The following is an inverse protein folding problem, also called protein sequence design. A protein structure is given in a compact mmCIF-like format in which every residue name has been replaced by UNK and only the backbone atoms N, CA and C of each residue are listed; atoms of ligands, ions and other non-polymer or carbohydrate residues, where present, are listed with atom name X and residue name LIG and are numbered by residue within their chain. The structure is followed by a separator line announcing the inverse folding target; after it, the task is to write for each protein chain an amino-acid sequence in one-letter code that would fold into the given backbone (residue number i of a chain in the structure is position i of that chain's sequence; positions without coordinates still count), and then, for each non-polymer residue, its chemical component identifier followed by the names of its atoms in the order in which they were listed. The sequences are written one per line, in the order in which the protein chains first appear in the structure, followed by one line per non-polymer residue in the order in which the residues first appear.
data_IF_402729115076
#
_entry.id   IF_402729115076
#
_cell.length_a   1.000
_cell.length_b   1.000
_cell.length_c   1.000
_cell.angle_alpha   90.00
_cell.angle_beta   90.00
_cell.angle_gamma   90.00
#
_symmetry.space_group_name_H-M   'P 1'
#
loop_
_entity.id
_entity.type
_entity.pdbx_description
1 polymer ?
#
# COMPACT_ATOMS: atom_id res chain seq x y z
N UNK A 1 -45.96 -41.74 -41.44
CA UNK A 1 -45.48 -41.88 -39.40
C UNK A 1 -44.36 -40.88 -39.79
N UNK A 2 -44.88 -39.16 -40.10
CA UNK A 2 -44.46 -38.61 -38.84
C UNK A 2 -43.23 -38.66 -38.42
N UNK A 3 -42.04 -37.84 -38.36
CA UNK A 3 -41.11 -37.15 -37.55
C UNK A 3 -40.44 -37.98 -36.37
N UNK A 4 -39.13 -37.54 -36.64
CA UNK A 4 -38.61 -36.12 -35.81
C UNK A 4 -36.99 -36.72 -35.78
N UNK A 5 -36.41 -35.64 -36.62
CA UNK A 5 -34.89 -35.56 -35.70
C UNK A 5 -34.97 -34.61 -34.43
N UNK A 6 -34.22 -35.73 -33.56
CA UNK A 6 -33.42 -34.82 -32.45
C UNK A 6 -31.99 -35.07 -32.02
N UNK A 7 -30.71 -34.25 -32.41
CA UNK A 7 -30.05 -34.67 -31.98
C UNK A 7 -30.04 -32.89 -31.33
N UNK A 8 -29.17 -33.11 -29.43
CA UNK A 8 -29.41 -31.65 -28.58
C UNK A 8 -28.01 -31.79 -28.94
N UNK A 9 -27.74 -30.12 -29.19
CA UNK A 9 -26.24 -29.57 -29.41
C UNK A 9 -26.37 -28.31 -28.07
N UNK A 10 -25.54 -29.07 -27.50
CA UNK A 10 -25.32 -28.51 -25.77
C UNK A 10 -24.36 -27.61 -26.00
N UNK A 11 -25.20 -26.13 -26.32
CA UNK A 11 -24.35 -25.05 -26.24
C UNK A 11 -23.06 -25.00 -24.69
N UNK A 12 -22.38 -25.05 -24.70
CA UNK A 12 -21.73 -24.49 -23.60
C UNK A 12 -21.79 -22.80 -23.59
N UNK A 13 -22.34 -22.51 -22.52
CA UNK A 13 -21.76 -20.96 -22.87
C UNK A 13 -20.60 -20.98 -21.73
N UNK A 14 -19.57 -20.45 -22.00
CA UNK A 14 -18.37 -20.39 -21.42
C UNK A 14 -18.66 -19.31 -20.75
N UNK A 15 -18.51 -18.28 -19.39
CA UNK A 15 -18.57 -17.56 -18.24
C UNK A 15 -17.09 -17.24 -18.20
N UNK A 16 -16.75 -15.94 -19.28
CA UNK A 16 -15.47 -15.43 -19.58
C UNK A 16 -15.32 -14.34 -18.59
N UNK A 17 -15.07 -14.89 -17.36
CA UNK A 17 -14.57 -13.59 -15.99
C UNK A 17 -13.56 -13.37 -15.77
N UNK A 18 -12.63 -13.28 -17.15
CA UNK A 18 -11.43 -12.64 -17.41
C UNK A 18 -11.60 -11.37 -17.88
N UNK A 19 -10.93 -10.31 -17.11
CA UNK A 19 -11.17 -9.14 -17.48
C UNK A 19 -12.22 -7.82 -17.87
N UNK A 20 -12.36 -7.98 -16.44
CA UNK A 20 -13.46 -6.22 -15.76
C UNK A 20 -12.82 -5.47 -15.01
N UNK A 21 -11.58 -4.72 -15.53
CA UNK A 21 -10.78 -3.78 -15.27
C UNK A 21 -10.66 -2.33 -16.33
N UNK A 22 -10.83 -3.30 -17.73
CA UNK A 22 -10.67 -2.38 -18.67
C UNK A 22 -11.94 -1.72 -19.63
N UNK A 23 -13.12 -1.85 -18.87
CA UNK A 23 -14.34 -1.25 -18.66
C UNK A 23 -14.73 0.05 -17.77
N UNK A 24 -14.31 0.16 -16.96
CA UNK A 24 -14.55 1.10 -15.91
C UNK A 24 -14.83 2.77 -16.51
N UNK A 25 -15.65 3.16 -17.03
CA UNK A 25 -15.84 4.17 -17.53
C UNK A 25 -14.78 5.68 -16.58
N UNK A 26 -13.92 5.99 -17.62
CA UNK A 26 -12.86 7.28 -16.37
C UNK A 26 -14.07 7.91 -15.65
N UNK A 27 -14.98 8.32 -15.74
CA UNK A 27 -16.23 8.71 -15.04
C UNK A 27 -16.31 8.14 -13.03
N UNK A 28 -16.44 6.43 -13.37
CA UNK A 28 -16.37 5.74 -12.42
C UNK A 28 -15.54 5.51 -11.32
N UNK A 29 -13.89 5.65 -11.98
CA UNK A 29 -13.28 6.05 -11.56
C UNK A 29 -12.60 7.22 -10.52
N UNK A 30 -13.32 8.05 -10.78
CA UNK A 30 -13.47 9.53 -10.39
C UNK A 30 -13.93 9.52 -8.78
N UNK A 31 -15.51 8.88 -9.22
CA UNK A 31 -15.88 8.81 -8.34
C UNK A 31 -15.43 7.94 -6.86
N UNK A 32 -14.81 6.59 -7.62
CA UNK A 32 -14.24 5.75 -6.22
C UNK A 32 -13.23 6.86 -5.47
N UNK A 33 -12.23 7.09 -6.25
CA UNK A 33 -11.02 8.55 -5.59
C UNK A 33 -11.58 9.42 -4.70
N UNK A 34 -12.75 9.95 -5.70
CA UNK A 34 -13.30 11.18 -5.03
C UNK A 34 -13.88 11.15 -3.33
N UNK A 35 -14.33 9.39 -3.09
CA UNK A 35 -15.02 9.02 -1.78
C UNK A 35 -13.70 8.17 -1.13
N UNK A 36 -12.65 7.73 -1.67
CA UNK A 36 -11.16 7.51 -0.85
C UNK A 36 -10.73 8.89 -0.48
N UNK A 37 -11.00 10.16 -1.43
CA UNK A 37 -10.45 11.05 -0.53
C UNK A 37 -11.47 11.82 0.43
N UNK A 38 -12.52 11.79 0.37
CA UNK A 38 -13.58 12.17 1.21
C UNK A 38 -13.39 11.94 2.72
N UNK A 39 -12.57 10.35 2.43
CA UNK A 39 -12.81 9.17 3.46
C UNK A 39 -11.40 9.89 4.42
N UNK A 40 -10.24 9.83 3.25
CA UNK A 40 -9.06 10.35 4.38
C UNK A 40 -9.44 12.02 4.91
N UNK A 41 -10.41 12.64 4.42
CA UNK A 41 -10.48 14.09 4.89
C UNK A 41 -11.57 13.67 6.41
N UNK A 42 -12.22 12.70 6.20
CA UNK A 42 -12.82 12.41 7.70
C UNK A 42 -12.08 12.38 8.55
N UNK A 43 -11.10 10.67 8.19
CA UNK A 43 -10.30 10.33 9.54
C UNK A 43 -9.11 11.47 9.80
N UNK A 44 -8.68 12.51 8.75
CA UNK A 44 -8.00 13.69 9.68
C UNK A 44 -8.79 14.48 10.59
N UNK A 45 -10.58 15.05 10.07
CA UNK A 45 -11.05 15.88 11.15
C UNK A 45 -10.83 14.85 12.51
N UNK A 46 -11.32 13.50 12.44
CA UNK A 46 -11.75 12.91 13.35
C UNK A 46 -10.38 12.85 14.60
N UNK A 47 -8.64 13.12 13.68
CA UNK A 47 -7.74 12.78 14.49
C UNK A 47 -7.77 14.57 15.39
N UNK A 48 -8.41 15.40 14.63
CA UNK A 48 -7.89 16.52 15.40
C UNK A 48 -9.05 16.85 15.76
N UNK A 49 -10.13 16.10 15.97
CA UNK A 49 -11.21 16.12 16.86
C UNK A 49 -10.71 15.90 18.71
N UNK A 50 -10.14 14.40 18.43
CA UNK A 50 -9.91 13.07 19.02
C UNK A 50 -8.95 14.38 20.18
N UNK A 51 -7.60 15.49 19.40
CA UNK A 51 -6.64 15.81 19.90
C UNK A 51 -7.35 16.73 20.83
N UNK A 52 -8.22 17.55 20.45
CA UNK A 52 -8.69 18.47 21.14
C UNK A 52 -9.51 18.21 22.32
N UNK A 53 -10.04 16.76 22.05
CA UNK A 53 -11.21 15.83 23.42
C UNK A 53 -9.70 15.64 24.46
N UNK A 54 -8.66 15.03 24.03
CA UNK A 54 -7.42 15.05 24.69
C UNK A 54 -7.10 15.75 25.28
N UNK A 55 -7.06 16.74 24.94
CA UNK A 55 -6.16 18.54 25.44
C UNK A 55 -7.79 18.78 26.39
N UNK A 56 -8.76 19.03 26.32
CA UNK A 56 -9.30 19.04 27.08
C UNK A 56 -9.44 18.48 28.27
N UNK A 57 -9.62 17.09 28.16
CA UNK A 57 -9.90 16.02 29.41
C UNK A 57 -8.53 15.78 30.24
N UNK A 58 -7.73 16.78 29.88
CA UNK A 58 -6.53 16.52 30.38
C UNK A 58 -6.04 17.68 31.44
N UNK A 59 -6.57 18.82 31.00
CA UNK A 59 -7.01 19.65 31.73
C UNK A 59 -8.10 20.17 32.73
N UNK A 60 -8.97 19.51 32.38
CA UNK A 60 -10.12 18.95 33.61
C UNK A 60 -9.96 17.68 34.12
N UNK A 61 -9.76 17.77 35.38
CA UNK A 61 -9.56 16.54 36.44
C UNK A 61 -10.64 15.92 36.29
N UNK A 62 -11.53 15.49 35.03
CA UNK A 62 -12.52 15.18 35.57
C UNK A 62 -12.93 13.39 34.19
N UNK A 63 -11.64 13.02 33.36
CA UNK A 63 -11.94 12.16 32.59
C UNK A 63 -11.26 10.80 33.61
N UNK A 64 -12.39 9.83 33.44
CA UNK A 64 -11.83 8.79 33.86
C UNK A 64 -10.52 8.11 32.90
N UNK A 65 -9.94 7.43 34.12
CA UNK A 65 -8.57 7.29 33.11
C UNK A 65 -8.61 6.22 31.90
N UNK A 66 -9.48 5.78 32.29
CA UNK A 66 -10.14 4.79 30.80
C UNK A 66 -10.65 5.17 29.77
N UNK A 67 -11.09 6.34 29.62
CA UNK A 67 -11.54 7.08 28.92
C UNK A 67 -10.51 7.81 27.81
N UNK A 68 -9.65 8.10 28.50
CA UNK A 68 -8.50 8.77 28.09
C UNK A 68 -7.65 7.45 27.59
N UNK A 69 -7.56 6.32 28.29
CA UNK A 69 -6.38 5.75 27.11
C UNK A 69 -7.63 5.38 26.22
N UNK A 70 -8.52 4.92 26.25
CA UNK A 70 -9.67 4.48 24.89
C UNK A 70 -9.25 5.79 24.16
N UNK A 71 -9.41 7.08 24.27
CA UNK A 71 -8.76 8.12 23.35
C UNK A 71 -7.82 8.42 22.38
N UNK A 72 -6.90 7.94 23.77
CA UNK A 72 -5.03 8.00 22.86
C UNK A 72 -5.15 6.80 21.87
N UNK A 73 -5.22 5.32 22.43
CA UNK A 73 -5.24 4.42 21.49
C UNK A 73 -5.75 4.62 20.35
N UNK A 74 -6.88 5.06 19.70
CA UNK A 74 -7.91 5.52 18.97
C UNK A 74 -6.96 6.43 17.90
N UNK A 75 -6.51 7.85 18.85
CA UNK A 75 -5.79 8.58 18.16
C UNK A 75 -4.93 7.75 17.24
N UNK A 76 -4.20 7.27 18.03
CA UNK A 76 -2.74 6.58 17.63
C UNK A 76 -2.82 5.56 16.26
N UNK A 77 -4.05 4.63 16.34
CA UNK A 77 -4.47 4.11 15.67
C UNK A 77 -4.76 4.86 14.23
N UNK A 78 -5.44 5.75 14.26
CA UNK A 78 -5.71 6.59 13.28
C UNK A 78 -5.01 7.45 12.64
N UNK A 79 -3.67 8.25 13.34
CA UNK A 79 -2.54 8.66 13.28
C UNK A 79 -1.36 8.04 12.31
N UNK A 80 -1.43 6.78 12.53
CA UNK A 80 -0.67 5.90 12.11
C UNK A 80 -1.59 5.52 10.66
N UNK A 81 -2.84 5.34 10.20
CA UNK A 81 -3.64 4.74 9.47
C UNK A 81 -3.20 6.08 8.29
N UNK A 82 -3.57 7.22 8.66
CA UNK A 82 -3.40 8.52 7.87
C UNK A 82 -1.64 8.79 7.23
N UNK A 83 -1.64 8.50 8.46
CA UNK A 83 -0.14 8.67 8.23
C UNK A 83 0.95 9.97 8.55
N UNK A 84 -0.16 10.49 9.56
CA UNK A 84 0.15 11.94 10.26
C UNK A 84 1.81 11.46 11.39
N UNK A 85 1.69 10.55 11.99
CA UNK A 85 2.79 9.74 12.68
C UNK A 85 3.36 8.31 12.39
N UNK A 86 4.76 8.19 12.33
CA UNK A 86 5.89 7.67 12.40
C UNK A 86 4.91 5.87 12.57
N UNK A 87 5.09 5.15 12.32
CA UNK A 87 5.17 3.74 12.51
C UNK A 87 6.45 2.54 13.22
N UNK A 88 5.81 1.90 13.78
CA UNK A 88 6.99 1.01 14.26
C UNK A 88 6.40 -0.72 14.76
N UNK A 89 6.83 -1.40 14.36
CA UNK A 89 6.13 -2.94 14.77
C UNK A 89 7.95 -3.78 13.87
N UNK A 90 6.83 -5.35 13.75
CA UNK A 90 7.62 -5.91 13.30
C UNK A 90 7.70 -5.69 11.96
N UNK A 91 8.44 -6.10 10.60
CA UNK A 91 7.89 -6.43 9.16
C UNK A 91 9.33 -6.51 8.63
N UNK A 92 9.72 -5.62 7.50
CA UNK A 92 11.03 -5.99 6.40
C UNK A 92 11.53 -4.85 6.05
N UNK A 93 12.98 -4.64 5.57
CA UNK A 93 12.91 -4.16 4.70
C UNK A 93 13.18 -4.47 3.26
N UNK A 94 12.96 -4.21 2.27
CA UNK A 94 13.54 -4.85 1.22
C UNK A 94 14.44 -3.31 -0.07
N UNK A 95 15.42 -4.08 -0.03
CA UNK A 95 16.14 -3.17 -1.20
C UNK A 95 16.31 -3.81 -2.06
N UNK A 96 16.16 -3.12 -3.44
CA UNK A 96 16.17 -3.07 -4.84
C UNK A 96 17.62 -2.53 -5.47
N UNK A 97 18.17 -2.92 -5.68
CA UNK A 97 19.84 -2.61 -6.33
C UNK A 97 19.39 -2.52 -7.83
N UNK A 98 19.42 -1.74 -8.71
CA UNK A 98 19.21 -1.38 -10.06
C UNK A 98 20.46 -0.74 -10.39
N UNK A 99 21.56 -1.50 -10.89
CA UNK A 99 22.72 -1.31 -11.65
C UNK A 99 22.80 -0.34 -13.02
N UNK A 100 21.33 -1.20 -13.50
CA UNK A 100 21.46 -0.80 -15.13
C UNK A 100 20.37 -0.16 -15.44
N UNK A 101 19.76 0.25 -14.26
CA UNK A 101 18.50 1.10 -14.31
C UNK A 101 17.24 0.23 -15.44
N UNK A 102 17.36 -0.43 -14.93
CA UNK A 102 16.08 -1.80 -15.62
C UNK A 102 14.58 -1.53 -14.93
N UNK A 103 14.60 -1.27 -13.80
CA UNK A 103 13.76 -1.18 -12.70
C UNK A 103 12.54 -0.27 -12.72
N UNK A 104 11.98 -0.16 -13.69
CA UNK A 104 10.74 1.23 -13.76
C UNK A 104 9.54 0.78 -12.66
N UNK A 105 8.90 2.07 -12.68
CA UNK A 105 7.62 2.17 -11.83
C UNK A 105 6.74 0.60 -11.53
N UNK A 106 6.52 0.02 -12.88
CA UNK A 106 5.94 -1.18 -12.72
C UNK A 106 6.40 -2.22 -11.91
N UNK A 107 7.21 -2.66 -11.80
CA UNK A 107 8.02 -3.56 -10.73
C UNK A 107 8.06 -2.89 -9.08
N UNK A 108 7.87 -1.72 -9.25
CA UNK A 108 7.86 -1.17 -7.48
C UNK A 108 6.36 -1.47 -7.63
N UNK A 109 5.45 -0.65 -8.23
CA UNK A 109 4.09 -1.08 -8.19
C UNK A 109 3.60 -2.34 -7.49
N UNK A 110 3.67 -3.42 -8.31
CA UNK A 110 3.95 -4.98 -8.37
C UNK A 110 4.38 -5.56 -7.05
N UNK A 111 5.89 -5.02 -6.53
CA UNK A 111 5.96 -4.27 -5.01
C UNK A 111 5.37 -4.27 -3.76
N UNK A 112 4.58 -3.48 -4.03
CA UNK A 112 3.87 -2.24 -3.21
C UNK A 112 2.70 -3.20 -3.36
N UNK A 113 2.22 -3.79 -4.26
CA UNK A 113 0.90 -4.84 -4.23
C UNK A 113 1.12 -6.06 -3.76
N UNK A 114 1.90 -6.86 -4.15
CA UNK A 114 2.01 -7.86 -2.81
C UNK A 114 2.55 -7.86 -1.52
N UNK A 115 3.32 -6.54 -1.28
CA UNK A 115 3.33 -6.11 0.39
C UNK A 115 2.15 -5.85 1.07
N UNK A 116 0.75 -5.02 0.06
CA UNK A 116 -0.13 -4.76 0.71
C UNK A 116 -1.79 -6.46 0.58
N UNK A 117 -1.45 -6.97 -0.15
CA UNK A 117 -1.72 -8.49 -0.53
C UNK A 117 -0.82 -9.18 0.88
N UNK A 118 -0.10 -9.59 1.37
CA UNK A 118 0.36 -9.86 2.48
C UNK A 118 0.04 -9.20 4.01
N UNK A 119 -0.41 -8.21 3.86
CA UNK A 119 -0.98 -7.73 4.95
C UNK A 119 0.20 -6.84 5.49
N UNK A 120 0.70 -5.76 5.09
CA UNK A 120 1.77 -4.90 5.04
C UNK A 120 0.93 -4.06 5.60
N UNK A 121 0.87 -3.06 6.78
CA UNK A 121 -0.18 -2.33 7.44
C UNK A 121 0.42 -0.66 7.60
N UNK A 122 1.71 -0.74 6.91
CA UNK A 122 2.08 0.62 6.48
C UNK A 122 3.62 0.65 5.81
N UNK A 123 3.91 1.46 5.00
CA UNK A 123 4.84 1.05 4.34
C UNK A 123 5.58 2.64 3.40
N UNK A 124 6.63 2.72 3.66
CA UNK A 124 7.33 3.66 2.55
C UNK A 124 8.48 3.03 1.71
N UNK A 125 8.71 4.22 0.95
CA UNK A 125 9.68 3.70 -0.32
C UNK A 125 10.34 4.98 -0.37
N UNK A 126 12.09 4.44 -0.26
CA UNK A 126 13.02 5.33 -0.10
C UNK A 126 13.89 5.24 -1.38
N UNK A 127 15.03 5.87 -1.89
CA UNK A 127 15.74 6.02 -3.26
C UNK A 127 17.09 6.74 -2.28
N UNK A 128 18.06 6.53 -3.05
CA UNK A 128 19.30 7.29 -2.69
C UNK A 128 19.33 9.06 -2.52
N UNK A 129 18.08 9.64 -3.06
CA UNK A 129 17.80 10.89 -3.61
C UNK A 129 16.82 11.17 -2.85
N UNK A 130 16.37 10.71 -1.04
CA UNK A 130 15.02 10.99 -0.72
C UNK A 130 15.33 10.20 0.62
N UNK A 131 14.57 10.75 2.01
CA UNK A 131 14.49 10.17 3.18
C UNK A 131 13.17 8.99 2.73
N UNK A 132 12.35 8.95 2.44
CA UNK A 132 11.41 8.27 2.22
C UNK A 132 10.09 8.65 1.88
N UNK A 133 9.20 8.24 0.71
CA UNK A 133 7.84 8.96 1.17
C UNK A 133 6.59 7.60 1.56
N UNK A 134 6.06 8.09 2.42
CA UNK A 134 5.01 7.63 3.28
C UNK A 134 3.74 7.44 1.95
N UNK A 135 3.64 5.86 2.04
CA UNK A 135 2.31 5.60 0.83
C UNK A 135 1.56 5.04 1.84
N UNK A 136 0.35 5.88 0.93
CA UNK A 136 -1.15 5.77 1.33
C UNK A 136 -2.30 5.28 0.69
N UNK A 137 -3.69 5.48 0.22
CA UNK A 137 -4.15 4.92 -0.77
C UNK A 137 -4.13 5.19 -1.42
N UNK A 138 -4.27 6.39 -1.34
CA UNK A 138 -4.22 6.98 -3.05
C UNK A 138 -2.57 7.33 -3.15
N UNK A 139 -1.46 6.56 -3.01
CA UNK A 139 -0.17 7.01 -3.26
C UNK A 139 -0.54 6.16 -4.46
N UNK A 140 0.82 6.94 -5.83
CA UNK A 140 1.32 6.72 -6.70
C UNK A 140 2.35 6.68 -7.58
N UNK A 141 2.81 5.53 -8.03
CA UNK A 141 4.31 5.13 -8.06
C UNK A 141 4.03 5.55 -10.24
N UNK A 142 4.79 6.06 -10.54
CA UNK A 142 5.12 6.42 -11.98
C UNK A 142 6.90 6.54 -12.17
N UNK A 143 6.75 6.53 -13.84
CA UNK A 143 7.78 6.84 -14.64
C UNK A 143 8.21 5.45 -14.99
N UNK A 144 9.32 5.91 -15.99
CA UNK A 144 10.33 5.17 -16.62
C UNK A 144 11.72 4.60 -15.86
N UNK A 145 11.94 3.44 -15.97
CA UNK A 145 13.42 2.75 -15.57
C UNK A 145 14.25 4.06 -15.60
N UNK A 146 14.75 4.36 -13.97
CA UNK A 146 16.22 5.61 -14.10
C UNK A 146 15.43 6.83 -13.68
N UNK A 147 14.33 6.90 -13.69
CA UNK A 147 13.03 8.14 -13.77
C UNK A 147 12.07 7.91 -12.84
N UNK A 148 11.90 7.17 -12.56
CA UNK A 148 11.03 6.85 -11.26
C UNK A 148 10.44 8.14 -10.43
N UNK A 149 9.06 8.38 -10.15
CA UNK A 149 8.40 9.22 -9.16
C UNK A 149 7.37 8.61 -8.27
N UNK A 150 7.28 8.66 -7.07
CA UNK A 150 6.05 8.13 -5.73
C UNK A 150 5.79 9.46 -5.41
N UNK A 151 4.67 9.61 -5.29
CA UNK A 151 3.81 11.24 -4.83
C UNK A 151 4.37 12.38 -5.39
N UNK A 152 4.93 12.69 -6.64
CA UNK A 152 5.73 13.45 -6.93
C UNK A 152 7.11 13.97 -6.55
N UNK A 153 7.63 13.10 -5.67
CA UNK A 153 9.42 13.13 -5.66
C UNK A 153 9.73 12.22 -6.61
N UNK A 154 11.02 12.50 -7.13
CA UNK A 154 11.54 11.63 -7.91
C UNK A 154 12.53 10.65 -7.12
N UNK A 155 12.50 9.62 -6.76
CA UNK A 155 13.22 8.34 -6.23
C UNK A 155 14.13 7.28 -7.24
N UNK A 156 15.61 7.18 -6.68
CA UNK A 156 16.73 6.64 -7.21
C UNK A 156 16.92 5.72 -6.99
N UNK A 157 17.78 4.29 -7.68
CA UNK A 157 17.89 3.36 -7.07
C UNK A 157 19.05 3.65 -6.20
N UNK A 158 20.00 2.38 -5.04
CA UNK A 158 18.61 1.37 -4.56
C UNK A 158 16.85 2.13 -4.43
N UNK A 159 15.71 1.36 -4.37
CA UNK A 159 14.67 1.64 -3.88
C UNK A 159 14.60 0.64 -2.92
N UNK A 160 14.10 1.32 -1.32
CA UNK A 160 14.38 0.63 -0.44
C UNK A 160 12.42 0.95 0.47
N UNK A 161 11.91 -0.31 0.38
CA UNK A 161 10.67 -0.77 0.95
C UNK A 161 11.22 -1.10 2.30
N UNK A 162 10.24 -0.07 3.02
CA UNK A 162 9.98 -0.33 4.66
C UNK A 162 8.62 -0.47 4.94
N UNK A 163 8.29 -1.92 5.51
CA UNK A 163 6.97 -2.31 5.58
C UNK A 163 6.65 -2.73 7.12
N UNK A 164 5.48 -2.59 7.83
CA UNK A 164 5.51 -2.73 8.79
C UNK A 164 4.14 -4.20 8.81
N UNK A 165 4.35 -5.44 9.19
CA UNK A 165 3.27 -6.04 9.28
C UNK A 165 4.25 -7.75 9.35
N UNK A 166 3.62 -8.61 9.24
CA UNK A 166 4.68 -10.07 9.65
C UNK A 166 5.16 -10.44 9.17
N UNK A 167 6.69 -10.40 9.21
CA UNK A 167 7.50 -10.07 8.54
C UNK A 167 8.39 -11.85 7.88
N UNK A 168 7.70 -12.94 8.50
CA UNK A 168 7.46 -14.05 7.67
C UNK A 168 6.74 -13.87 6.36
N UNK A 169 5.44 -13.66 6.19
CA UNK A 169 4.05 -13.47 5.18
C UNK A 169 4.70 -12.47 4.13
N UNK A 170 5.28 -11.33 4.85
CA UNK A 170 5.65 -10.31 4.05
C UNK A 170 6.89 -11.11 2.85
N UNK A 171 7.62 -11.24 3.86
CA UNK A 171 8.96 -12.08 2.81
C UNK A 171 8.66 -12.81 1.94
N UNK A 172 7.32 -13.98 2.19
CA UNK A 172 7.13 -14.86 1.61
C UNK A 172 6.39 -14.41 0.19
N UNK A 173 5.45 -13.13 0.67
CA UNK A 173 4.68 -13.23 -0.63
C UNK A 173 5.40 -12.27 -1.87
N UNK A 174 6.58 -11.19 -1.51
CA UNK A 174 7.73 -11.07 -2.18
C UNK A 174 8.78 -12.19 -3.24
N UNK A 175 8.59 -13.03 -2.49
CA UNK A 175 9.37 -14.51 -3.07
C UNK A 175 8.63 -15.30 -3.81
N UNK A 176 7.86 -15.13 -3.75
CA UNK A 176 6.62 -15.89 -4.66
C UNK A 176 7.06 -16.41 -6.15
N UNK A 177 7.46 -17.97 -6.75
CA UNK A 177 7.72 -17.35 -7.90
C UNK A 177 7.67 -16.92 -9.19
N UNK A 178 8.25 -16.44 -9.95
CA UNK A 178 7.13 -15.22 -10.87
C UNK A 178 7.40 -14.15 -10.48
N UNK A 179 7.06 -14.19 -9.20
CA UNK A 179 6.76 -12.72 -8.78
C UNK A 179 7.83 -11.41 -8.50
N UNK A 180 8.09 -10.57 -7.45
CA UNK A 180 8.81 -9.20 -7.74
C UNK A 180 10.28 -9.73 -7.58
N UNK A 181 10.70 -10.56 -6.91
CA UNK A 181 11.92 -10.78 -6.74
C UNK A 181 12.74 -11.56 -8.22
N UNK A 182 12.34 -11.95 -9.12
CA UNK A 182 12.24 -12.87 -10.44
C UNK A 182 12.12 -11.48 -11.37
N UNK A 183 11.09 -10.66 -11.51
CA UNK A 183 11.44 -9.58 -12.18
C UNK A 183 12.00 -8.58 -12.09
N UNK A 184 12.56 -8.18 -10.83
CA UNK A 184 14.02 -7.22 -10.44
C UNK A 184 15.25 -7.65 -11.18
N UNK A 185 15.04 -9.14 -11.10
CA UNK A 185 16.39 -9.86 -11.78
C UNK A 185 16.44 -10.15 -13.12
N UNK A 186 15.30 -10.38 -13.64
CA UNK A 186 14.96 -10.30 -15.35
C UNK A 186 15.54 -8.66 -16.01
N UNK A 187 14.79 -7.77 -14.84
CA UNK A 187 15.29 -6.49 -14.89
C UNK A 187 16.90 -6.25 -14.90
N UNK A 188 17.43 -7.03 -14.49
CA UNK A 188 18.94 -6.91 -14.44
C UNK A 188 19.47 -5.97 -12.78
N UNK A 189 18.05 -6.05 -11.67
CA UNK A 189 18.56 -5.61 -10.51
C UNK A 189 19.39 -6.77 -9.65
N UNK A 190 19.10 -6.48 -8.52
CA UNK A 190 19.32 -7.66 -7.35
C UNK A 190 17.87 -7.03 -6.17
N UNK A 191 17.40 -8.28 -5.58
CA UNK A 191 16.60 -7.80 -4.17
C UNK A 191 17.00 -8.28 -3.42
N UNK A 192 17.26 -8.31 -2.24
CA UNK A 192 17.52 -8.25 -0.87
C UNK A 192 16.49 -7.94 -0.12
N UNK A 193 15.69 -8.90 1.30
CA UNK A 193 14.49 -9.15 1.93
C UNK A 193 15.25 -9.34 3.43
N UNK A 194 15.25 -8.49 4.07
CA UNK A 194 15.54 -8.20 5.50
C UNK A 194 14.47 -8.19 6.50
N UNK A 195 14.59 -9.47 7.09
CA UNK A 195 13.01 -9.74 8.24
C UNK A 195 13.75 -8.95 9.82
N UNK A 196 12.73 -8.21 10.38
CA UNK A 196 13.12 -7.66 11.79
C UNK A 196 12.18 -7.56 12.57
N UNK A 197 12.18 -7.86 13.96
CA UNK A 197 10.82 -7.48 14.86
C UNK A 197 10.88 -5.96 15.36
N UNK A 198 12.00 -5.51 14.53
CA UNK A 198 11.68 -3.79 14.53
C UNK A 198 12.19 -3.37 13.46
N UNK A 199 10.99 -2.71 12.42
CA UNK A 199 11.54 -1.47 11.74
C UNK A 199 10.94 -0.30 11.83
N UNK A 200 11.05 0.71 11.38
CA UNK A 200 10.46 2.06 11.66
C UNK A 200 10.04 2.37 10.25
N UNK A 201 8.92 3.25 9.58
CA UNK A 201 8.35 3.90 8.63
C UNK A 201 8.36 5.20 9.67
N UNK A 202 9.45 6.04 9.40
CA UNK A 202 9.27 7.30 9.59
C UNK A 202 9.08 8.55 8.59
N UNK A 203 8.66 8.45 7.16
CA UNK A 203 7.96 9.01 6.24
C UNK A 203 6.77 9.22 7.00
N UNK A 204 5.85 10.59 6.96
CA UNK A 204 4.94 10.85 6.90
C UNK A 204 3.99 11.70 5.42
N UNK A 205 3.17 11.40 5.79
CA UNK A 205 1.84 12.33 4.67
C UNK A 205 2.05 13.82 4.81
N UNK A 206 2.22 14.26 3.59
CA UNK A 206 2.16 15.68 4.05
C UNK A 206 0.45 15.99 3.88
N UNK A 207 -0.31 16.83 4.24
CA UNK A 207 -1.60 17.15 4.64
C UNK A 207 -2.15 17.89 2.96
#
# INVERSE_FOLDING_TARGET
MIALGIGLAAQVRVNDSENSLDSARPGDLLVLLDNLGRREAALREDITSLQDTLATLQQEDGGSGAALTEARERLDALSVLVGTVPATGPGIVMTVEDPRNGVGSEVLVDALQELRAAGAETVQIAGSDNDGVRIGLDSWIAGSAGAVVVDGQRVSAPFVYTAVGDPATLAAALDIPGGVVDTVARNGGQCRISQSEQVTVSALRDP
#
